data_IF_697878950390
#
_entry.id   IF_697878950390
#
_cell.length_a   1.000
_cell.length_b   1.000
_cell.length_c   1.000
_cell.angle_alpha   90.00
_cell.angle_beta   90.00
_cell.angle_gamma   90.00
#
_symmetry.space_group_name_H-M   'P 1'
#
loop_
_entity.id
_entity.type
_entity.pdbx_description
1 polymer ?
#
# COMPACT_ATOMS: atom_id res chain seq x y z
N UNK A 1 38.23 13.41 13.28
CA UNK A 1 36.91 13.83 13.52
C UNK A 1 36.65 14.26 11.97
N UNK A 2 35.60 13.53 11.62
CA UNK A 2 34.63 14.15 10.76
C UNK A 2 33.93 13.07 10.41
N UNK A 3 32.27 13.63 10.43
CA UNK A 3 31.35 12.52 10.79
C UNK A 3 30.91 11.34 9.61
N UNK A 4 31.13 10.01 10.02
CA UNK A 4 29.92 9.16 9.42
C UNK A 4 28.83 9.62 9.83
N UNK A 5 28.16 10.00 9.51
CA UNK A 5 26.68 9.79 10.35
C UNK A 5 25.44 10.03 9.10
N UNK A 6 24.97 8.71 8.91
CA UNK A 6 23.69 8.44 8.51
C UNK A 6 23.32 8.73 6.83
N UNK A 7 24.16 8.07 6.16
CA UNK A 7 22.71 7.65 4.76
C UNK A 7 22.55 5.93 4.83
N UNK A 8 22.08 5.84 5.76
CA UNK A 8 21.32 4.09 5.52
C UNK A 8 19.94 4.93 4.82
N UNK A 9 20.14 5.14 3.85
CA UNK A 9 18.70 4.25 3.04
C UNK A 9 17.88 3.37 3.69
N UNK A 10 16.76 3.89 4.48
CA UNK A 10 15.90 3.06 5.14
C UNK A 10 15.27 2.33 3.23
N UNK A 11 15.41 0.97 3.59
CA UNK A 11 15.15 -0.31 2.30
C UNK A 11 13.14 0.01 2.43
N UNK A 12 12.92 0.75 1.96
CA UNK A 12 11.41 1.16 1.68
C UNK A 12 10.70 -0.39 1.55
N UNK A 13 10.68 -1.70 2.16
CA UNK A 13 10.09 -2.97 1.46
C UNK A 13 8.77 -2.76 1.10
N UNK A 14 8.97 -2.74 -0.83
CA UNK A 14 8.39 -2.55 -1.61
C UNK A 14 7.71 -3.82 -2.46
N UNK A 15 6.34 -4.39 -2.63
CA UNK A 15 5.98 -5.26 -2.84
C UNK A 15 5.90 -5.38 -4.41
N UNK A 16 5.67 -3.86 -4.76
CA UNK A 16 5.97 -3.53 -6.26
C UNK A 16 6.99 -3.32 -7.03
N UNK A 17 8.55 -2.93 -6.23
CA UNK A 17 9.78 -2.70 -6.83
C UNK A 17 10.54 -3.29 -6.15
N UNK A 18 11.46 -3.98 -6.75
CA UNK A 18 12.75 -4.80 -6.20
C UNK A 18 13.18 -3.52 -5.66
N UNK A 19 14.38 -4.24 -4.80
CA UNK A 19 14.89 -3.04 -4.20
C UNK A 19 16.60 -2.86 -5.59
N UNK A 20 16.74 -3.30 -6.44
CA UNK A 20 17.59 -3.24 -7.27
C UNK A 20 17.30 -1.94 -8.32
N UNK A 21 15.59 -1.89 -8.25
CA UNK A 21 15.12 -1.38 -9.48
C UNK A 21 13.51 -0.59 -8.49
N UNK A 22 14.19 0.96 -8.35
CA UNK A 22 13.50 1.42 -8.11
C UNK A 22 12.39 2.28 -8.76
N UNK A 23 11.14 2.41 -7.67
CA UNK A 23 10.23 3.06 -8.53
C UNK A 23 10.67 4.24 -9.63
N UNK A 24 10.65 4.13 -10.95
CA UNK A 24 10.82 5.48 -11.73
C UNK A 24 10.02 6.97 -11.21
N UNK A 25 10.30 7.94 -11.23
CA UNK A 25 9.84 9.39 -10.68
C UNK A 25 8.84 9.45 -11.83
N UNK A 26 8.68 9.06 -13.34
CA UNK A 26 8.02 9.35 -14.01
C UNK A 26 7.44 7.85 -14.34
N UNK A 27 6.02 8.17 -15.00
CA UNK A 27 5.45 7.09 -15.29
C UNK A 27 4.96 7.36 -16.94
N UNK A 28 5.51 6.45 -18.07
CA UNK A 28 4.49 6.43 -19.36
C UNK A 28 2.94 6.03 -18.90
N UNK A 29 1.70 6.72 -19.27
CA UNK A 29 0.95 6.49 -19.06
C UNK A 29 0.41 6.16 -20.34
N UNK A 30 -1.27 5.34 -20.12
CA UNK A 30 -1.77 5.26 -21.31
C UNK A 30 -2.29 6.22 -21.68
N UNK A 31 -2.86 6.54 -23.13
CA UNK A 31 -3.39 7.38 -23.91
C UNK A 31 -4.61 7.73 -22.71
N UNK A 32 -5.43 8.91 -23.22
CA UNK A 32 -6.38 8.57 -22.30
C UNK A 32 -7.83 7.76 -22.60
N UNK A 33 -7.91 7.65 -23.40
CA UNK A 33 -8.83 6.47 -24.09
C UNK A 33 -8.98 5.02 -24.16
N UNK A 34 -7.66 4.85 -23.60
CA UNK A 34 -7.09 3.44 -23.41
C UNK A 34 -7.87 2.58 -22.41
N UNK A 35 -8.61 3.56 -20.92
CA UNK A 35 -8.99 3.29 -20.28
C UNK A 35 -10.17 2.35 -20.38
N UNK A 36 -11.16 3.66 -21.29
CA UNK A 36 -12.12 2.70 -21.58
C UNK A 36 -12.45 1.82 -22.71
N UNK A 37 -11.09 1.92 -23.37
CA UNK A 37 -11.53 0.76 -24.81
C UNK A 37 -10.64 -0.47 -23.57
N UNK A 38 -9.87 -0.56 -23.32
CA UNK A 38 -9.43 -1.76 -22.31
C UNK A 38 -10.51 -2.38 -21.22
N UNK A 39 -11.05 -1.56 -20.81
CA UNK A 39 -12.14 -1.12 -19.75
C UNK A 39 -11.61 -1.64 -18.34
N UNK A 40 -10.23 -0.93 -18.27
CA UNK A 40 -9.79 -0.88 -17.40
C UNK A 40 -10.07 -0.39 -15.52
N UNK A 41 -11.22 0.54 -15.89
CA UNK A 41 -12.04 0.49 -15.20
C UNK A 41 -12.90 0.07 -14.30
N UNK A 42 -13.54 -1.08 -15.26
CA UNK A 42 -14.11 -2.32 -14.70
C UNK A 42 -13.33 -3.11 -13.77
N UNK A 43 -12.19 -3.56 -14.24
CA UNK A 43 -11.63 -4.62 -13.25
C UNK A 43 -10.01 -3.84 -12.32
N UNK A 44 -10.02 -2.50 -12.28
CA UNK A 44 -9.59 -1.87 -11.10
C UNK A 44 -10.46 -2.06 -9.83
N UNK A 45 -12.03 -1.51 -10.16
CA UNK A 45 -12.89 -1.55 -9.32
C UNK A 45 -13.36 -3.18 -9.54
N UNK A 46 -12.74 -4.49 -9.72
CA UNK A 46 -13.23 -5.58 -9.44
C UNK A 46 -12.10 -6.41 -8.86
N UNK A 47 -10.58 -5.74 -8.91
CA UNK A 47 -9.48 -6.42 -8.40
C UNK A 47 -9.44 -5.46 -6.84
N UNK A 48 -9.97 -3.97 -6.98
CA UNK A 48 -9.89 -3.31 -5.13
C UNK A 48 -10.97 -4.03 -4.27
N UNK A 49 -10.09 -4.81 -3.16
CA UNK A 49 -10.32 -4.63 -2.02
C UNK A 49 -11.34 -3.71 -1.36
N UNK A 50 -11.40 -2.71 -1.32
CA UNK A 50 -12.60 -1.61 -1.22
C UNK A 50 -12.51 -0.45 -1.94
N UNK A 51 -13.53 0.64 -2.22
CA UNK A 51 -13.62 1.46 -2.83
C UNK A 51 -12.13 2.56 -2.84
N UNK A 52 -11.96 2.37 -1.39
CA UNK A 52 -10.78 3.52 -1.36
C UNK A 52 -9.37 3.19 -1.97
N UNK A 53 -9.16 2.01 -2.59
CA UNK A 53 -8.35 1.44 -3.43
C UNK A 53 -8.17 1.30 -4.68
N UNK A 54 -9.38 2.00 -5.59
CA UNK A 54 -9.68 1.95 -6.75
C UNK A 54 -8.93 2.60 -7.58
N UNK A 55 -8.39 4.17 -7.59
CA UNK A 55 -7.58 4.63 -7.66
C UNK A 55 -6.12 4.37 -7.48
N UNK A 56 -5.94 3.68 -6.52
CA UNK A 56 -4.19 3.27 -6.48
C UNK A 56 -4.33 2.52 -7.31
N UNK A 57 -5.26 1.41 -7.73
CA UNK A 57 -5.00 -0.30 -8.61
C UNK A 57 -4.95 0.48 -9.57
N UNK A 58 -6.13 1.34 -10.21
CA UNK A 58 -6.19 2.51 -11.45
C UNK A 58 -4.90 2.44 -12.04
N UNK A 59 -4.15 3.71 -11.03
CA UNK A 59 -2.51 4.20 -11.55
C UNK A 59 -1.89 2.86 -11.54
N UNK A 60 -1.86 2.00 -10.85
CA UNK A 60 -0.71 0.95 -11.05
C UNK A 60 -1.01 0.25 -12.51
N UNK A 61 -2.24 -0.14 -12.92
CA UNK A 61 -2.70 -0.39 -13.81
C UNK A 61 -2.65 0.23 -15.55
N UNK A 62 -2.28 1.74 -15.23
CA UNK A 62 -2.20 2.62 -16.29
C UNK A 62 -0.49 3.23 -16.34
N UNK A 63 0.03 2.42 -15.24
CA UNK A 63 1.60 3.15 -15.05
C UNK A 63 2.13 1.65 -16.34
N UNK A 64 2.66 1.91 -16.96
CA UNK A 64 3.10 0.93 -18.10
C UNK A 64 5.00 1.15 -17.45
N UNK A 65 4.81 -0.43 -17.47
CA UNK A 65 5.86 -0.55 -17.28
C UNK A 65 6.64 -1.71 -17.60
N UNK A 66 8.38 -0.56 -18.87
CA UNK A 66 8.95 -1.49 -19.21
C UNK A 66 9.65 -2.44 -18.95
N UNK A 67 10.16 -2.43 -18.01
CA UNK A 67 11.10 -3.21 -16.70
C UNK A 67 10.78 -4.48 -17.21
N UNK A 68 11.80 -5.54 -17.71
CA UNK A 68 11.46 -6.76 -17.41
C UNK A 68 11.85 -7.63 -15.99
N UNK A 69 12.98 -6.80 -15.43
CA UNK A 69 13.23 -7.36 -13.49
C UNK A 69 11.84 -7.07 -13.33
N UNK A 70 11.28 -5.45 -13.03
CA UNK A 70 10.32 -5.38 -12.32
C UNK A 70 8.76 -6.34 -12.52
N UNK A 71 8.74 -6.35 -13.52
CA UNK A 71 7.60 -7.35 -13.75
C UNK A 71 7.97 -9.13 -13.51
N UNK A 72 8.98 -9.39 -13.69
CA UNK A 72 8.99 -10.49 -12.80
C UNK A 72 9.65 -10.76 -11.35
N UNK A 73 9.39 -9.58 -10.68
CA UNK A 73 10.07 -9.45 -9.75
C UNK A 73 7.97 -9.10 -9.16
N UNK A 74 7.23 -8.61 -9.37
CA UNK A 74 5.84 -8.78 -9.30
C UNK A 74 5.05 -9.91 -9.51
N UNK A 75 5.60 -11.01 -10.24
CA UNK A 75 4.65 -12.22 -10.93
C UNK A 75 5.23 -12.83 -9.71
N UNK A 76 6.78 -12.89 -9.30
CA UNK A 76 7.15 -13.57 -8.04
C UNK A 76 6.23 -13.69 -6.71
N UNK A 77 6.59 -12.57 -6.33
CA UNK A 77 5.40 -11.72 -5.43
C UNK A 77 4.35 -12.44 -5.52
N UNK A 78 3.30 -12.22 -6.61
CA UNK A 78 1.89 -12.92 -6.72
C UNK A 78 2.16 -13.87 -6.79
N UNK A 79 3.09 -14.89 -7.07
CA UNK A 79 2.86 -15.71 -7.43
C UNK A 79 3.34 -16.54 -5.28
N UNK A 80 4.21 -16.05 -4.63
CA UNK A 80 4.20 -16.26 -3.02
C UNK A 80 3.21 -15.93 -2.77
N UNK A 81 1.91 -15.12 -2.95
CA UNK A 81 0.48 -14.99 -2.16
C UNK A 81 -0.25 -16.22 -2.95
N UNK A 82 -0.23 -16.63 -4.20
CA UNK A 82 -1.16 -17.49 -4.21
C UNK A 82 -0.31 -19.11 -3.81
N UNK A 83 0.88 -19.39 -3.51
CA UNK A 83 1.24 -20.47 -3.00
C UNK A 83 1.67 -20.86 -1.90
N UNK A 84 1.06 -19.34 -0.96
CA UNK A 84 0.46 -19.05 0.54
C UNK A 84 -0.67 -18.57 1.11
N UNK A 85 -1.71 -19.63 0.75
CA UNK A 85 -2.88 -18.63 0.95
C UNK A 85 -2.97 -18.26 2.61
N UNK A 86 -1.93 -19.29 3.85
CA UNK A 86 -2.31 -18.41 4.38
C UNK A 86 -1.92 -16.97 4.91
N UNK A 87 -0.49 -16.70 4.05
CA UNK A 87 -0.11 -15.64 4.23
C UNK A 87 -1.27 -14.61 3.56
N UNK A 88 -1.54 -14.83 2.38
CA UNK A 88 -3.19 -13.69 1.93
C UNK A 88 -4.04 -13.75 2.97
N UNK A 89 -3.93 -14.85 3.91
CA UNK A 89 -5.15 -14.20 4.99
C UNK A 89 -4.65 -13.60 6.07
N UNK A 90 -3.62 -13.74 6.67
CA UNK A 90 -2.85 -12.63 7.49
C UNK A 90 -2.60 -11.15 7.17
N UNK A 91 -2.06 -11.22 5.65
CA UNK A 91 -2.42 -9.77 4.78
C UNK A 91 -3.38 -9.15 5.05
N UNK A 92 -4.22 -9.84 4.99
CA UNK A 92 -6.26 -9.00 4.81
C UNK A 92 -6.10 -9.02 5.82
N UNK A 93 -6.46 -9.40 6.89
CA UNK A 93 -6.44 -9.13 8.59
C UNK A 93 -5.17 -7.80 8.81
N UNK A 94 -4.38 -7.92 8.10
CA UNK A 94 -3.45 -6.56 8.97
C UNK A 94 -3.78 -5.22 7.74
N UNK A 95 -4.66 -5.62 7.04
CA UNK A 95 -5.25 -4.45 5.71
C UNK A 95 -6.11 -4.10 6.17
N UNK A 96 -7.17 -4.88 6.89
CA UNK A 96 -8.06 -4.32 7.40
C UNK A 96 -7.92 -3.57 8.78
N UNK A 97 -7.10 -3.94 9.67
CA UNK A 97 -6.84 -3.18 11.16
C UNK A 97 -6.52 -1.73 10.46
N UNK A 98 -5.06 -1.86 9.60
CA UNK A 98 -4.99 -0.72 8.93
C UNK A 98 -5.78 0.58 8.21
N UNK A 99 -7.05 -0.16 7.94
CA UNK A 99 -8.07 0.58 6.98
C UNK A 99 -8.84 1.42 8.03
N UNK A 100 -8.86 0.53 9.03
CA UNK A 100 -9.62 1.27 10.42
C UNK A 100 -8.52 1.83 11.31
N UNK A 101 -7.48 1.99 11.49
CA UNK A 101 -6.69 2.97 11.73
C UNK A 101 -6.64 3.98 10.88
N UNK A 102 -6.33 4.59 9.88
CA UNK A 102 -6.64 5.22 8.74
C UNK A 102 -7.91 5.78 9.03
N UNK A 103 -8.91 5.37 8.94
CA UNK A 103 -10.34 5.53 8.95
C UNK A 103 -10.96 6.22 9.94
N UNK A 104 -10.23 5.93 11.36
CA UNK A 104 -10.20 6.85 12.76
C UNK A 104 -9.46 7.99 12.81
N UNK A 105 -7.74 8.32 12.04
CA UNK A 105 -7.23 9.57 12.04
C UNK A 105 -7.50 10.36 11.36
N UNK A 106 -8.37 9.90 9.88
CA UNK A 106 -9.10 11.30 9.46
C UNK A 106 -10.31 11.62 9.90
N UNK A 107 -11.30 11.13 10.74
CA UNK A 107 -12.21 11.26 11.50
C UNK A 107 -11.76 11.89 12.69
N UNK A 108 -10.72 11.94 13.27
CA UNK A 108 -10.20 12.87 14.33
C UNK A 108 -9.35 14.31 13.78
N UNK A 109 -8.50 13.96 12.53
CA UNK A 109 -8.31 15.33 11.86
C UNK A 109 -9.39 16.34 11.60
N UNK A 110 -10.75 16.18 11.39
CA UNK A 110 -11.71 16.57 11.15
C UNK A 110 -12.44 17.64 12.09
N UNK A 111 -11.96 16.71 13.36
CA UNK A 111 -13.09 17.52 14.81
C UNK A 111 -11.89 18.51 15.36
N UNK A 112 -11.92 19.57 15.25
CA UNK A 112 -11.27 20.63 16.47
C UNK A 112 -12.23 20.85 17.59
N UNK A 113 -12.04 19.76 18.27
CA UNK A 113 -11.99 20.01 20.18
C UNK A 113 -11.03 19.11 20.80
N UNK A 114 -10.27 18.96 21.50
CA UNK A 114 -9.64 18.25 22.34
C UNK A 114 -10.63 17.44 23.32
N UNK A 115 -11.30 16.34 23.11
CA UNK A 115 -12.02 15.51 24.21
C UNK A 115 -11.46 14.60 24.30
N UNK A 116 -12.25 13.86 25.25
CA UNK A 116 -11.41 13.04 26.05
C UNK A 116 -12.12 11.16 25.43
N UNK A 117 -13.00 11.76 24.32
CA UNK A 117 -13.31 10.46 23.21
C UNK A 117 -11.83 10.85 22.20
N UNK A 118 -11.51 11.81 21.85
CA UNK A 118 -10.10 11.61 20.59
C UNK A 118 -8.96 11.35 21.76
N UNK A 119 -8.73 11.25 23.42
CA UNK A 119 -7.70 10.32 24.11
C UNK A 119 -7.87 9.07 23.91
N UNK A 120 -9.15 8.40 23.98
CA UNK A 120 -9.51 7.72 23.80
C UNK A 120 -9.02 6.60 21.99
N UNK A 121 -9.84 7.65 21.60
CA UNK A 121 -10.00 7.23 20.01
C UNK A 121 -7.92 7.10 19.65
N UNK A 122 -6.94 7.67 20.43
CA UNK A 122 -5.45 7.55 20.06
C UNK A 122 -5.07 6.39 20.62
N UNK A 123 -5.64 6.16 22.18
CA UNK A 123 -4.99 4.91 22.49
C UNK A 123 -5.86 3.17 21.95
N UNK A 124 -6.51 3.20 20.63
CA UNK A 124 -6.97 2.64 19.73
C UNK A 124 -6.29 2.58 19.59
N UNK A 125 -5.76 2.96 18.64
CA UNK A 125 -5.31 3.50 17.78
C UNK A 125 -3.57 2.99 18.13
N UNK A 126 -3.04 3.72 19.01
CA UNK A 126 -1.78 3.09 19.71
C UNK A 126 -1.91 1.40 19.75
N UNK A 127 -2.77 1.12 20.49
CA UNK A 127 -3.34 -0.64 20.44
C UNK A 127 -2.98 -1.45 19.40
N UNK A 128 -3.87 -0.46 18.35
CA UNK A 128 -3.91 -1.48 16.93
C UNK A 128 -2.66 -1.14 16.35
N UNK A 129 -1.94 0.29 16.60
CA UNK A 129 -0.60 -0.01 15.73
C UNK A 129 0.43 -1.16 16.31
N UNK A 130 0.08 -1.57 17.79
CA UNK A 130 1.32 -2.12 18.26
C UNK A 130 1.21 -4.04 17.87
N UNK A 131 -0.56 -4.18 18.12
CA UNK A 131 -0.81 -5.17 17.52
C UNK A 131 -0.55 -5.47 15.64
N UNK A 132 -1.13 -4.94 15.24
CA UNK A 132 0.00 -4.87 13.71
C UNK A 132 1.17 -4.91 13.35
N UNK A 133 2.03 -4.30 14.32
CA UNK A 133 3.71 -4.56 14.46
C UNK A 133 3.82 -5.89 14.96
N UNK A 134 3.20 -6.03 16.20
CA UNK A 134 3.18 -7.82 16.59
C UNK A 134 2.64 -8.94 15.61
N UNK A 135 2.04 -8.55 14.64
CA UNK A 135 1.53 -9.49 13.66
C UNK A 135 3.17 -9.71 12.41
N UNK A 136 3.77 -8.08 12.57
CA UNK A 136 4.42 -8.22 11.39
C UNK A 136 5.75 -8.62 11.68
N UNK A 137 5.76 -9.08 12.95
CA UNK A 137 7.11 -9.24 13.63
C UNK A 137 7.48 -11.29 13.89
#
# INVERSE_FOLDING_TARGET
>A
MSNTRSDQAQIALSLLYPPEHPRPQAFQHWGKNTLADLGLDILARKLSYARKYEAPVKNILLELCPDPDVIAYRQEVLQDFLDHPSLLAQCAEILDSLAKLHDATDRQSAGHAISLHQTLGRMSELNNYVKVVAKLR
#
